data_IF_612596954339
#
_entry.id   IF_612596954339
#
_cell.length_a   1.000
_cell.length_b   1.000
_cell.length_c   1.000
_cell.angle_alpha   90.00
_cell.angle_beta   90.00
_cell.angle_gamma   90.00
#
_symmetry.space_group_name_H-M   'P 1'
#
loop_
_entity.id
_entity.type
_entity.pdbx_description
1 polymer ?
#
# COMPACT_ATOMS: atom_id res chain seq x y z
N UNK A 1 16.57 -4.56 -4.42
CA UNK A 1 16.44 -3.70 -4.96
C UNK A 1 14.82 -2.92 -4.02
N UNK A 2 14.74 -1.65 -3.44
CA UNK A 2 13.62 -1.37 -2.64
C UNK A 2 12.96 -0.63 -4.28
N UNK A 3 11.75 -0.90 -4.25
CA UNK A 3 11.00 -0.66 -5.12
C UNK A 3 10.19 1.29 -4.92
N UNK A 4 9.79 1.38 -3.84
CA UNK A 4 9.41 2.78 -3.39
C UNK A 4 10.39 3.72 -3.29
N UNK A 5 11.63 3.39 -3.43
CA UNK A 5 13.10 4.24 -3.88
C UNK A 5 13.20 4.65 -4.99
N UNK A 6 12.68 3.25 -5.75
CA UNK A 6 13.12 3.49 -6.87
C UNK A 6 12.16 4.55 -7.91
N UNK A 7 10.47 4.53 -7.52
CA UNK A 7 9.35 5.54 -7.46
C UNK A 7 9.81 6.54 -7.11
N UNK A 8 10.51 6.78 -5.48
CA UNK A 8 10.24 8.21 -5.24
C UNK A 8 11.71 8.95 -6.19
N UNK A 9 12.54 8.24 -6.10
CA UNK A 9 13.56 9.02 -7.34
C UNK A 9 13.24 9.07 -8.90
N UNK A 10 12.07 8.60 -9.28
CA UNK A 10 11.70 8.67 -10.50
C UNK A 10 10.48 10.17 -10.23
N UNK A 11 9.89 9.87 -9.13
CA UNK A 11 8.82 11.27 -9.41
C UNK A 11 9.82 12.53 -9.25
N UNK A 12 10.81 12.68 -8.18
CA UNK A 12 11.49 13.81 -8.33
C UNK A 12 12.92 13.95 -9.22
N UNK A 13 12.71 13.22 -10.13
CA UNK A 13 13.32 13.55 -11.47
C UNK A 13 12.32 13.63 -12.48
N UNK A 14 11.33 14.42 -12.61
CA UNK A 14 9.86 14.59 -13.15
C UNK A 14 9.64 12.93 -14.26
N UNK A 15 10.13 11.95 -14.05
CA UNK A 15 9.94 10.34 -14.75
C UNK A 15 8.21 10.09 -14.29
N UNK A 16 7.79 9.12 -15.04
CA UNK A 16 7.39 8.05 -14.91
C UNK A 16 7.09 7.59 -13.40
N UNK A 17 5.65 7.47 -12.40
CA UNK A 17 6.35 6.68 -11.09
C UNK A 17 7.38 5.29 -11.66
N UNK A 18 6.96 4.52 -12.02
CA UNK A 18 7.11 3.20 -12.30
C UNK A 18 8.22 2.88 -13.74
N UNK A 19 8.98 4.13 -14.19
CA UNK A 19 9.98 3.84 -14.77
C UNK A 19 11.33 2.63 -14.45
N UNK A 20 11.65 2.26 -14.78
CA UNK A 20 11.99 0.89 -14.87
C UNK A 20 11.95 -0.28 -13.91
N UNK A 21 10.76 0.02 -13.19
CA UNK A 21 10.10 -1.35 -12.79
C UNK A 21 8.36 -1.47 -13.13
N UNK A 22 8.45 -0.49 -14.26
CA UNK A 22 7.19 -1.06 -14.79
C UNK A 22 6.94 -2.48 -15.83
N UNK A 23 8.08 -3.26 -15.97
CA UNK A 23 7.86 -4.36 -16.63
C UNK A 23 7.76 -5.53 -15.10
N UNK A 24 7.35 -5.65 -13.91
CA UNK A 24 7.05 -6.24 -12.92
C UNK A 24 5.07 -6.62 -13.51
N UNK A 25 4.62 -7.41 -13.50
CA UNK A 25 3.34 -7.62 -12.88
C UNK A 25 2.06 -7.12 -12.14
N UNK A 26 2.98 -6.96 -10.72
CA UNK A 26 2.85 -6.69 -9.76
C UNK A 26 3.65 -6.03 -8.69
N UNK A 27 3.01 -4.71 -8.20
CA UNK A 27 4.28 -4.16 -7.18
C UNK A 27 3.37 -3.70 -5.78
N UNK A 28 4.45 -4.10 -4.89
CA UNK A 28 3.74 -3.81 -3.34
C UNK A 28 5.18 -3.19 -2.74
N UNK A 29 4.56 -3.10 -1.34
CA UNK A 29 5.61 -2.87 -0.16
C UNK A 29 6.03 -1.52 -0.56
N UNK A 30 5.34 -0.32 -1.06
CA UNK A 30 5.94 1.01 -1.81
C UNK A 30 6.44 2.08 -1.01
N UNK A 31 6.98 1.35 0.13
CA UNK A 31 7.42 2.58 1.56
C UNK A 31 8.97 2.25 1.42
N UNK A 32 8.95 3.08 1.42
CA UNK A 32 10.81 3.41 2.09
C UNK A 32 11.40 4.36 3.66
N UNK A 33 12.30 3.93 4.12
CA UNK A 33 12.49 4.93 5.22
C UNK A 33 14.15 5.50 4.25
N UNK A 34 14.16 6.83 4.38
CA UNK A 34 15.40 7.07 4.07
C UNK A 34 16.09 8.44 4.80
N UNK A 35 16.91 8.71 5.08
CA UNK A 35 17.34 9.76 6.45
C UNK A 35 16.77 10.60 7.08
N UNK A 36 16.03 9.39 8.09
CA UNK A 36 15.08 9.30 9.14
C UNK A 36 13.58 9.81 8.65
N UNK A 37 12.99 9.79 7.35
CA UNK A 37 11.80 9.92 6.88
C UNK A 37 11.70 8.79 6.22
N UNK A 38 9.73 8.65 6.49
CA UNK A 38 9.25 8.05 5.42
C UNK A 38 8.71 8.36 4.88
N UNK A 39 8.87 7.87 3.21
CA UNK A 39 8.23 8.04 2.03
C UNK A 39 7.19 6.94 1.36
N UNK A 40 5.93 7.03 1.52
CA UNK A 40 5.16 6.05 0.55
C UNK A 40 4.54 6.13 -0.12
N UNK A 41 5.02 5.30 -0.98
CA UNK A 41 4.31 5.53 -2.61
C UNK A 41 2.97 5.28 -2.69
N UNK A 42 2.54 4.19 -1.94
CA UNK A 42 0.98 3.72 -2.27
C UNK A 42 0.14 5.20 -2.29
N UNK A 43 1.13 6.22 -1.63
CA UNK A 43 -0.20 7.35 -1.45
C UNK A 43 0.00 8.24 -3.09
N UNK A 44 0.68 7.93 -3.76
CA UNK A 44 1.22 8.29 -5.12
C UNK A 44 0.02 7.44 -6.43
N UNK A 45 -1.08 6.77 -6.27
CA UNK A 45 -2.03 5.82 -7.20
C UNK A 45 -2.51 6.81 -8.23
N UNK A 46 -2.87 7.91 -7.80
CA UNK A 46 -2.77 8.73 -8.84
C UNK A 46 -1.87 8.92 -10.08
N UNK A 47 -0.84 9.10 -9.61
CA UNK A 47 0.46 9.45 -10.57
C UNK A 47 0.28 8.50 -10.94
N UNK A 48 0.30 6.95 -10.72
CA UNK A 48 0.78 5.78 -11.16
C UNK A 48 -0.32 5.58 -12.53
N UNK A 49 -2.17 5.68 -11.87
CA UNK A 49 -2.95 5.68 -12.67
C UNK A 49 -3.09 6.50 -13.87
N UNK A 50 -2.76 7.99 -13.59
CA UNK A 50 -2.34 8.52 -15.13
C UNK A 50 -1.34 8.58 -15.99
N UNK A 51 -0.43 7.85 -15.34
CA UNK A 51 1.31 7.29 -16.18
C UNK A 51 0.86 6.40 -17.09
N UNK A 52 0.29 4.86 -16.25
CA UNK A 52 0.06 3.72 -17.18
C UNK A 52 -1.54 3.53 -16.48
N UNK A 53 -2.19 4.03 -17.65
CA UNK A 53 -3.74 3.58 -18.08
C UNK A 53 -4.17 2.20 -18.61
N UNK A 54 -5.31 1.83 -17.33
CA UNK A 54 -5.45 0.48 -17.25
C UNK A 54 -4.64 -0.37 -16.62
N UNK A 55 -4.35 0.23 -15.44
CA UNK A 55 -3.77 -0.50 -14.28
C UNK A 55 -4.61 -0.75 -13.35
N UNK A 56 -4.50 -2.15 -12.51
CA UNK A 56 -5.22 -2.52 -11.49
C UNK A 56 -4.88 -2.06 -10.28
N UNK A 57 -5.67 -1.80 -9.42
CA UNK A 57 -5.23 -1.10 -7.90
C UNK A 57 -5.78 -2.19 -6.70
N UNK A 58 -5.24 -2.39 -6.29
CA UNK A 58 -5.63 -3.64 -5.28
C UNK A 58 -5.36 -3.03 -3.67
N UNK A 59 -6.58 -2.48 -2.96
CA UNK A 59 -6.80 -1.99 -1.81
C UNK A 59 -6.80 -3.21 -0.75
N UNK A 60 -6.05 -3.38 -0.23
CA UNK A 60 -6.12 -4.74 0.87
C UNK A 60 -6.22 -4.16 1.88
N UNK A 61 -7.08 -4.44 2.69
CA UNK A 61 -7.88 -4.16 3.85
C UNK A 61 -8.13 -5.25 4.70
N UNK A 62 -8.13 -4.91 6.27
CA UNK A 62 -8.33 -5.45 7.40
C UNK A 62 -9.55 -5.02 8.22
N UNK A 63 -9.74 -5.60 9.46
CA UNK A 63 -9.93 -4.89 10.50
C UNK A 63 -9.46 -3.79 10.94
N UNK A 64 -9.44 -2.52 10.92
CA UNK A 64 -8.78 -0.95 11.77
C UNK A 64 -7.90 -1.63 12.78
N UNK A 65 -8.62 -2.57 14.01
CA UNK A 65 -7.77 -2.75 15.40
C UNK A 65 -6.32 -3.76 15.12
N UNK A 66 -7.03 -4.71 14.32
CA UNK A 66 -5.79 -5.72 13.78
C UNK A 66 -4.91 -5.08 13.08
N UNK A 67 -5.53 -4.37 11.97
CA UNK A 67 -4.02 -4.05 11.53
C UNK A 67 -3.04 -2.43 12.33
N UNK A 68 -3.89 -2.18 13.25
CA UNK A 68 -2.79 -1.19 14.09
C UNK A 68 -2.04 -1.80 14.71
N UNK A 69 -2.59 -3.25 15.46
CA UNK A 69 -1.61 -3.78 16.73
C UNK A 69 -0.50 -4.43 15.65
N UNK A 70 -0.66 -4.87 14.23
CA UNK A 70 0.13 -5.70 13.46
C UNK A 70 1.31 -4.40 13.31
N UNK A 71 0.82 -3.73 12.78
CA UNK A 71 2.02 -2.29 12.60
C UNK A 71 2.94 -2.15 13.98
N UNK A 72 2.19 -2.15 15.15
CA UNK A 72 3.18 -2.00 16.46
C UNK A 72 4.19 -2.95 16.65
N UNK A 73 3.73 -4.06 16.06
CA UNK A 73 4.52 -5.68 16.26
C UNK A 73 5.73 -5.66 15.66
N UNK A 74 5.28 -4.76 14.54
CA UNK A 74 6.02 -5.16 13.29
C UNK A 74 7.53 -4.83 13.06
N UNK A 75 8.44 -5.28 13.64
CA UNK A 75 10.11 -5.30 13.77
C UNK A 75 10.71 -3.50 14.04
N UNK A 76 10.44 -2.77 15.32
CA UNK A 76 10.75 -1.40 15.19
C UNK A 76 10.09 -0.41 14.25
N UNK A 77 8.94 -1.00 13.37
CA UNK A 77 8.45 0.18 12.54
C UNK A 77 7.68 1.26 13.58
N UNK A 78 7.18 1.23 14.74
CA UNK A 78 6.51 2.08 15.14
C UNK A 78 7.94 3.13 16.07
N UNK A 79 9.01 2.53 16.14
CA UNK A 79 9.90 3.57 16.76
C UNK A 79 10.33 4.66 15.77
N UNK A 80 10.79 3.99 14.11
CA UNK A 80 10.88 4.58 13.57
C UNK A 80 10.25 5.35 12.90
N UNK A 81 8.74 5.03 12.75
CA UNK A 81 7.75 6.15 12.49
C UNK A 81 7.84 7.37 13.23
N UNK A 82 7.86 7.23 14.80
CA UNK A 82 7.67 7.91 16.28
C UNK A 82 9.12 8.74 15.88
N UNK A 83 10.22 8.41 15.63
CA UNK A 83 11.01 9.30 15.31
C UNK A 83 11.20 10.33 13.96
N UNK A 84 10.57 9.53 13.13
CA UNK A 84 10.62 10.42 11.39
C UNK A 84 9.58 11.18 11.43
N UNK A 85 8.34 11.30 12.39
CA UNK A 85 7.49 12.41 12.37
C UNK A 85 7.40 12.85 13.80
N UNK A 86 8.57 13.37 14.54
CA UNK A 86 8.94 14.13 15.93
C UNK A 86 7.47 13.27 16.79
N UNK A 87 6.86 12.32 16.97
CA UNK A 87 5.82 12.14 17.54
C UNK A 87 6.54 12.01 19.46
N UNK A 88 5.23 12.69 20.34
CA UNK A 88 5.30 12.31 21.50
C UNK A 88 5.32 10.92 21.95
N UNK A 89 4.90 9.92 21.43
CA UNK A 89 4.99 8.50 21.64
C UNK A 89 3.92 7.72 21.30
N UNK A 90 3.88 6.75 21.57
CA UNK A 90 2.80 5.01 20.88
C UNK A 90 1.62 5.99 20.70
N UNK A 91 1.11 6.09 21.93
CA UNK A 91 -0.50 6.82 21.61
C UNK A 91 -0.46 8.03 20.74
N UNK A 92 0.37 8.76 20.53
CA UNK A 92 0.58 10.07 19.45
C UNK A 92 0.50 9.40 17.95
N UNK A 93 1.41 7.96 17.93
CA UNK A 93 1.58 7.13 16.62
C UNK A 93 0.52 6.82 16.57
N UNK A 94 -0.25 6.07 17.31
CA UNK A 94 -1.61 5.03 16.89
C UNK A 94 -2.53 5.70 16.57
N UNK A 95 -2.80 7.68 17.35
CA UNK A 95 -3.48 8.19 16.70
C UNK A 95 -3.57 8.71 15.23
N UNK A 96 -2.62 8.82 14.76
CA UNK A 96 -1.74 9.02 13.61
C UNK A 96 -1.95 8.35 12.37
N UNK A 97 -1.95 7.10 12.67
CA UNK A 97 -1.87 5.97 12.03
C UNK A 97 -3.61 5.60 11.45
N UNK A 98 -4.11 5.98 12.93
CA UNK A 98 -5.93 5.61 12.77
C UNK A 98 -6.51 6.79 11.54
N UNK A 99 -5.88 7.76 11.83
CA UNK A 99 -6.43 9.02 11.13
C UNK A 99 -5.88 9.01 9.71
N UNK A 100 -4.54 8.53 9.36
CA UNK A 100 -3.95 8.12 7.88
C UNK A 100 -4.95 7.05 7.41
N UNK A 101 -5.24 5.94 8.02
CA UNK A 101 -6.02 4.56 7.73
C UNK A 101 -7.40 5.16 6.91
N UNK A 102 -8.00 6.14 7.99
CA UNK A 102 -9.24 6.49 6.93
C UNK A 102 -9.52 7.11 6.43
N UNK A 103 -8.29 7.93 6.22
CA UNK A 103 -8.10 9.33 5.19
C UNK A 103 -8.03 8.69 3.69
N UNK A 104 -6.96 7.29 4.20
CA UNK A 104 -6.25 7.27 2.57
C UNK A 104 -7.37 5.88 2.47
N UNK A 105 -7.98 5.39 3.16
CA UNK A 105 -9.32 4.42 2.43
C UNK A 105 -10.42 5.59 1.64
N UNK A 106 -10.70 6.45 2.58
CA UNK A 106 -11.69 7.33 1.94
C UNK A 106 -11.34 8.11 0.55
N UNK A 107 -10.01 8.74 0.67
CA UNK A 107 -9.93 8.80 -0.73
C UNK A 107 -9.07 8.08 -1.89
N UNK A 108 -8.91 7.00 -1.89
CA UNK A 108 -8.92 5.88 -3.03
C UNK A 108 -10.29 5.52 -3.38
N UNK A 109 -11.24 5.24 -2.48
CA UNK A 109 -12.52 5.20 -2.78
C UNK A 109 -12.87 6.06 -3.17
N UNK A 110 -12.87 7.60 -2.91
CA UNK A 110 -13.67 8.57 -3.82
C UNK A 110 -13.00 9.24 -4.97
N UNK A 111 -11.46 8.61 -5.47
CA UNK A 111 -10.98 8.53 -6.82
C UNK A 111 -11.34 7.85 -7.50
N UNK A 112 -11.35 6.57 -7.46
CA UNK A 112 -12.10 5.50 -8.47
C UNK A 112 -13.46 5.14 -8.09
N UNK A 113 -14.56 6.00 -7.71
CA UNK A 113 -16.01 5.95 -7.68
C UNK A 113 -16.53 6.14 -8.81
N UNK A 114 -16.02 6.18 -9.79
CA UNK A 114 -16.61 6.58 -11.33
C UNK A 114 -15.62 4.95 -12.04
N UNK A 115 -15.32 4.50 -11.62
CA UNK A 115 -14.36 3.92 -12.18
C UNK A 115 -14.07 2.59 -11.22
N UNK A 116 -15.20 1.77 -10.92
CA UNK A 116 -14.96 0.65 -9.82
C UNK A 116 -14.19 -0.36 -10.20
N UNK A 117 -14.31 -1.11 -11.53
CA UNK A 117 -13.85 -2.12 -12.00
C UNK A 117 -12.41 -1.76 -12.02
N UNK A 118 -11.78 -0.70 -11.69
CA UNK A 118 -10.11 -0.46 -11.75
C UNK A 118 -9.46 -0.04 -9.86
N UNK A 119 -11.05 -0.35 -9.32
CA UNK A 119 -10.18 -0.75 -7.86
C UNK A 119 -10.99 -2.11 -7.29
N UNK A 120 -10.10 -2.95 -7.13
CA UNK A 120 -10.23 -4.61 -6.18
C UNK A 120 -9.64 -4.26 -4.55
N UNK A 121 -10.81 -4.72 -3.86
CA UNK A 121 -11.01 -4.09 -2.14
C UNK A 121 -10.95 -5.18 -1.87
N UNK A 122 -10.04 -6.03 -1.32
CA UNK A 122 -9.96 -7.44 -0.79
C UNK A 122 -9.60 -7.54 0.91
N UNK A 123 -10.75 -7.64 1.57
CA UNK A 123 -10.36 -8.18 2.85
C UNK A 123 -9.61 -8.85 3.13
N UNK A 124 -8.18 -8.92 3.83
CA UNK A 124 -7.53 -9.90 3.79
C UNK A 124 -8.09 -10.54 5.42
N UNK A 125 -8.96 -10.66 5.97
CA UNK A 125 -9.53 -11.09 7.34
C UNK A 125 -10.51 -12.00 6.95
N UNK A 126 -11.48 -11.57 6.25
CA UNK A 126 -12.92 -12.10 5.75
C UNK A 126 -13.28 -12.63 4.23
N UNK A 127 -12.21 -12.28 2.69
CA UNK A 127 -12.38 -12.28 1.75
C UNK A 127 -11.68 -13.80 1.76
N UNK A 128 -12.34 -14.69 0.73
CA UNK A 128 -11.88 -15.62 -0.14
C UNK A 128 -10.93 -15.32 -1.08
N UNK A 129 -9.79 -16.04 -1.39
CA UNK A 129 -8.82 -15.67 -2.29
C UNK A 129 -9.15 -15.99 -3.54
N UNK A 130 -10.05 -17.51 -3.57
CA UNK A 130 -10.96 -17.53 -5.16
C UNK A 130 -11.65 -15.96 -5.36
N UNK A 131 -11.99 -15.41 -4.93
CA UNK A 131 -12.91 -14.39 -5.31
C UNK A 131 -11.94 -12.99 -5.70
N UNK A 132 -10.46 -12.44 -5.26
CA UNK A 132 -9.44 -12.09 -5.88
C UNK A 132 -9.09 -12.45 -7.11
N UNK A 133 -8.79 -13.86 -6.99
CA UNK A 133 -8.33 -14.67 -8.31
C UNK A 133 -8.89 -14.45 -9.74
N UNK A 134 -9.94 -14.56 -9.18
CA UNK A 134 -11.54 -14.39 -10.04
C UNK A 134 -11.70 -12.97 -11.15
N UNK A 135 -11.08 -11.86 -10.40
CA UNK A 135 -11.23 -10.24 -10.09
C UNK A 135 -9.51 -10.17 -11.08
N UNK A 136 -8.82 -11.47 -11.08
CA UNK A 136 -7.24 -10.96 -11.85
C UNK A 136 -7.56 -12.00 -12.93
N UNK A 137 -8.19 -12.19 -13.90
CA UNK A 137 -8.68 -13.35 -14.76
C UNK A 137 -6.96 -13.31 -16.32
N UNK A 138 -6.49 -12.29 -15.81
CA UNK A 138 -5.08 -11.67 -16.92
C UNK A 138 -3.65 -12.26 -16.30
N UNK A 139 -3.88 -13.04 -15.24
CA UNK A 139 -2.75 -12.95 -13.81
C UNK A 139 -2.89 -14.50 -13.48
N UNK A 140 -1.65 -15.50 -14.06
CA UNK A 140 -1.52 -16.65 -13.27
C UNK A 140 -1.31 -16.98 -11.63
N UNK A 141 -2.19 -16.68 -10.86
CA UNK A 141 -1.68 -16.71 -9.16
C UNK A 141 -2.31 -18.17 -8.62
N UNK A 142 -1.37 -18.13 -7.47
CA UNK A 142 -1.38 -19.60 -7.26
C UNK A 142 -2.21 -19.42 -5.67
N UNK A 143 -3.01 -20.41 -5.49
CA UNK A 143 -4.02 -20.30 -4.68
C UNK A 143 -2.82 -21.04 -3.74
N UNK A 144 -1.81 -21.42 -3.45
CA UNK A 144 -1.50 -22.70 -2.29
C UNK A 144 -0.12 -21.50 -2.13
N UNK A 145 -0.20 -20.79 -2.72
CA UNK A 145 0.96 -19.41 -1.86
C UNK A 145 0.53 -18.47 -0.95
N UNK A 146 -1.09 -18.42 -1.12
CA UNK A 146 -1.51 -17.89 -0.20
C UNK A 146 -1.94 -18.47 0.91
N UNK A 147 -1.46 -17.66 2.13
CA UNK A 147 -1.54 -18.35 3.60
C UNK A 147 -0.74 -16.95 4.58
N UNK A 148 -1.53 -16.79 5.84
CA UNK A 148 -0.91 -16.45 7.13
C UNK A 148 0.90 -16.67 7.36
N UNK A 149 1.35 -15.32 6.71
CA UNK A 149 2.66 -15.34 7.06
C UNK A 149 2.96 -14.34 7.84
N UNK A 150 3.80 -15.07 8.87
CA UNK A 150 3.92 -13.66 10.21
C UNK A 150 3.79 -14.15 11.21
N UNK A 151 2.84 -14.93 11.59
CA UNK A 151 2.30 -15.28 13.17
C UNK A 151 3.89 -15.78 13.75
#
# INVERSE_FOLDING_TARGET
MNLARVMKNNLEAGRKPLHRIDHYAFLSDLECFEEGKIWSGFLHFREIDAAYPGTKFLLNIREKENWLQSRLHHRRYAQRFIAAHNLSGIDACLAMWSADWDRHLADVRSYFSDRPDDLITFNIDDDDIDDLIAQLPDFTLDRNAWGHIGQ
#
